data_IF_339824817769
#
_entry.id   IF_339824817769
#
_cell.length_a   1.000
_cell.length_b   1.000
_cell.length_c   1.000
_cell.angle_alpha   90.00
_cell.angle_beta   90.00
_cell.angle_gamma   90.00
#
_symmetry.space_group_name_H-M   'P 1'
#
loop_
_entity.id
_entity.type
_entity.pdbx_description
1 polymer ?
#
# COMPACT_ATOMS: atom_id res chain seq x y z
N UNK A 1 -2.69 31.93 6.37
CA UNK A 1 -2.10 31.68 5.14
C UNK A 1 -0.83 30.31 5.41
N UNK A 2 -1.61 29.81 6.78
CA UNK A 2 -0.54 28.51 6.82
C UNK A 2 -0.93 27.28 6.30
N UNK A 3 -2.47 27.44 6.74
CA UNK A 3 -3.04 26.45 6.00
C UNK A 3 -3.14 26.56 5.05
N UNK A 4 -3.17 27.26 3.94
CA UNK A 4 -3.45 27.15 2.61
C UNK A 4 -1.73 26.60 1.99
N UNK A 5 -0.67 26.94 2.43
CA UNK A 5 0.40 26.54 2.41
C UNK A 5 0.73 25.28 2.92
N UNK A 6 -0.15 24.38 3.68
CA UNK A 6 0.06 23.16 4.20
C UNK A 6 -1.15 22.85 3.39
N UNK A 7 -2.43 22.96 2.96
CA UNK A 7 -3.08 22.27 1.76
C UNK A 7 -2.14 21.93 0.75
N UNK A 8 -1.41 23.08 0.20
CA UNK A 8 -0.87 22.76 -1.10
C UNK A 8 0.69 22.17 -0.87
N UNK A 9 0.72 21.86 0.10
CA UNK A 9 1.99 20.90 0.28
C UNK A 9 1.57 19.37 0.49
N UNK A 10 0.23 19.22 1.08
CA UNK A 10 -0.67 18.08 1.02
C UNK A 10 -0.83 17.92 -0.56
N UNK A 11 -1.41 18.47 -1.45
CA UNK A 11 -1.44 18.37 -2.75
C UNK A 11 -0.18 17.92 -3.82
N UNK A 12 0.90 17.99 -3.31
CA UNK A 12 1.87 18.67 -3.93
C UNK A 12 2.67 16.56 -3.57
N UNK A 13 2.26 16.05 -2.09
CA UNK A 13 2.45 14.90 -1.91
C UNK A 13 1.20 14.31 -2.91
N UNK A 14 1.55 13.39 -4.12
CA UNK A 14 1.16 13.32 -4.60
C UNK A 14 0.02 11.80 -4.23
N UNK A 15 -0.91 11.33 -3.93
CA UNK A 15 -1.21 9.96 -3.48
C UNK A 15 -0.60 8.95 -4.37
N UNK A 16 0.26 8.23 -3.85
CA UNK A 16 1.36 7.25 -4.28
C UNK A 16 0.19 6.11 -4.23
N UNK A 17 -0.60 5.18 -4.86
CA UNK A 17 -1.36 3.77 -4.69
C UNK A 17 -0.73 3.03 -4.77
N UNK A 18 -0.88 1.92 -4.25
CA UNK A 18 0.22 -0.06 -4.65
C UNK A 18 0.41 0.08 -5.73
N UNK A 19 -0.70 0.18 -6.88
CA UNK A 19 -0.58 0.35 -8.14
C UNK A 19 1.10 0.90 -8.61
N UNK A 20 0.95 2.29 -8.40
CA UNK A 20 2.15 2.85 -8.64
C UNK A 20 3.29 2.44 -7.89
N UNK A 21 3.69 1.52 -7.05
CA UNK A 21 4.67 1.13 -6.85
C UNK A 21 4.94 -0.51 -7.16
N UNK A 22 3.61 -1.22 -7.60
CA UNK A 22 3.76 -2.59 -7.15
C UNK A 22 4.50 -3.41 -8.70
N UNK A 23 5.28 -4.09 -8.42
CA UNK A 23 6.09 -4.80 -9.95
C UNK A 23 5.08 -6.43 -10.01
N UNK A 24 4.02 -5.90 -11.39
CA UNK A 24 3.15 -7.28 -11.65
C UNK A 24 3.89 -7.98 -12.59
N UNK A 25 3.92 -9.43 -12.46
CA UNK A 25 4.14 -10.44 -12.92
C UNK A 25 3.66 -11.01 -14.29
N UNK A 26 3.27 -11.48 -15.42
CA UNK A 26 1.97 -12.24 -16.26
C UNK A 26 2.53 -13.67 -15.40
N UNK A 27 2.17 -14.44 -16.16
CA UNK A 27 1.91 -16.07 -16.05
C UNK A 27 3.53 -16.31 -16.27
N UNK A 28 3.62 -16.39 -17.01
CA UNK A 28 5.10 -16.52 -18.10
C UNK A 28 6.38 -15.95 -17.31
N UNK A 29 6.15 -15.17 -17.07
CA UNK A 29 7.22 -14.25 -16.47
C UNK A 29 7.63 -14.92 -14.68
N UNK A 30 5.89 -14.80 -14.07
CA UNK A 30 6.28 -15.62 -12.85
C UNK A 30 7.02 -16.88 -12.63
N UNK A 31 7.08 -17.73 -14.16
CA UNK A 31 7.80 -18.70 -14.26
C UNK A 31 9.13 -18.71 -14.31
N UNK A 32 9.91 -17.55 -14.86
CA UNK A 32 10.87 -17.20 -15.23
C UNK A 32 11.66 -16.54 -13.40
N UNK A 33 10.73 -16.15 -12.41
CA UNK A 33 11.47 -15.98 -11.33
C UNK A 33 11.88 -16.95 -10.24
N UNK A 34 12.83 -16.60 -9.74
CA UNK A 34 13.88 -17.39 -9.25
C UNK A 34 12.91 -17.47 -7.51
N UNK A 35 13.49 -18.33 -7.01
CA UNK A 35 12.77 -18.90 -6.10
C UNK A 35 12.79 -17.69 -4.38
N UNK A 36 13.75 -17.66 -4.58
CA UNK A 36 13.84 -16.03 -3.35
C UNK A 36 12.44 -15.02 -4.24
N UNK A 37 12.88 -14.50 -5.38
CA UNK A 37 11.55 -13.25 -5.90
C UNK A 37 10.54 -14.24 -5.70
N UNK A 38 9.79 -14.98 -5.84
CA UNK A 38 8.72 -15.23 -5.72
C UNK A 38 8.29 -15.46 -4.53
N UNK A 39 9.81 -15.77 -3.24
CA UNK A 39 9.25 -15.86 -1.72
C UNK A 39 9.45 -14.07 -1.81
N UNK A 40 9.66 -13.42 -1.91
CA UNK A 40 9.95 -11.78 -1.42
C UNK A 40 8.16 -11.21 -1.58
N UNK A 41 7.63 -11.56 -3.34
CA UNK A 41 6.80 -10.95 -3.59
C UNK A 41 5.25 -11.51 -2.56
N UNK A 42 5.24 -12.53 -2.11
CA UNK A 42 4.45 -13.23 -1.30
C UNK A 42 4.59 -12.65 -0.04
N UNK A 43 6.00 -12.45 0.53
CA UNK A 43 5.83 -11.65 1.98
C UNK A 43 5.48 -10.14 2.05
N UNK A 44 5.86 -9.63 0.53
CA UNK A 44 4.92 -8.07 0.19
C UNK A 44 3.68 -8.09 0.38
N UNK A 45 2.98 -9.54 -0.48
CA UNK A 45 1.51 -9.53 -0.25
C UNK A 45 0.59 -9.48 0.82
N UNK A 46 1.78 -10.53 1.90
CA UNK A 46 0.89 -10.60 3.27
C UNK A 46 1.41 -9.61 4.30
N UNK A 47 2.32 -8.72 4.30
CA UNK A 47 2.47 -7.51 4.64
C UNK A 47 1.67 -6.46 4.59
N UNK A 48 1.30 -6.38 3.46
CA UNK A 48 0.01 -5.39 2.59
C UNK A 48 -1.04 -5.72 3.13
N UNK A 49 -1.92 -6.77 2.90
CA UNK A 49 -3.27 -7.64 3.65
C UNK A 49 -2.73 -7.46 5.31
N UNK A 50 -1.68 -8.13 5.94
CA UNK A 50 -2.04 -7.33 7.48
C UNK A 50 -2.11 -6.24 7.56
N UNK A 51 -1.12 -5.20 7.30
CA UNK A 51 -1.74 -3.60 6.97
C UNK A 51 -3.33 -3.19 7.14
N UNK A 52 -3.77 -3.56 5.83
CA UNK A 52 -4.95 -3.57 5.83
C UNK A 52 -6.21 -4.15 6.27
N UNK A 53 -5.80 -4.95 7.17
CA UNK A 53 -7.00 -5.73 7.78
C UNK A 53 -6.38 -4.86 9.42
N UNK A 54 -5.18 -4.61 9.61
CA UNK A 54 -4.78 -3.85 11.00
C UNK A 54 -5.54 -2.29 11.13
N UNK A 55 -5.53 -1.92 9.90
CA UNK A 55 -6.02 -0.23 9.73
C UNK A 55 -7.23 -0.32 9.70
N UNK A 56 -8.16 -1.11 8.72
CA UNK A 56 -9.18 -1.23 8.99
C UNK A 56 -9.70 -1.51 10.23
N UNK A 57 -9.13 -2.38 11.55
CA UNK A 57 -9.67 -2.42 12.71
C UNK A 57 -9.64 -1.24 13.26
N UNK A 58 -8.66 -0.14 12.87
CA UNK A 58 -8.85 0.89 13.98
C UNK A 58 -9.65 2.13 13.29
N UNK A 59 -10.49 1.55 12.81
CA UNK A 59 -11.57 3.05 12.11
C UNK A 59 -13.05 2.01 12.86
N UNK A 60 -12.94 1.42 13.51
CA UNK A 60 -14.06 0.25 14.28
C UNK A 60 -14.12 0.84 15.47
N UNK A 61 -13.87 2.18 16.05
CA UNK A 61 -14.44 2.58 17.47
C UNK A 61 -15.61 3.48 17.54
N UNK A 62 -16.99 2.78 17.60
CA UNK A 62 -18.26 4.28 17.79
C UNK A 62 -18.03 5.21 18.68
N UNK A 63 -17.95 6.21 17.92
CA UNK A 63 -17.72 7.51 19.00
C UNK A 63 -19.00 7.31 19.57
N UNK A 64 -19.07 7.43 20.34
CA UNK A 64 -20.57 7.22 21.44
C UNK A 64 -20.53 8.14 22.02
N UNK A 65 -21.55 9.14 21.70
CA UNK A 65 -21.67 10.89 21.70
C UNK A 65 -22.72 10.48 23.05
#
# INVERSE_FOLDING_TARGET
>A
MAAAAATLRLSAQGTVTFEDVAVKFTREEWNLLSEVQRCLYRDNLALTSSLVCATRSNQMKPIAR
#
